data_IF_588705058522
#
_entry.id   IF_588705058522
#
_cell.length_a   1.000
_cell.length_b   1.000
_cell.length_c   1.000
_cell.angle_alpha   90.00
_cell.angle_beta   90.00
_cell.angle_gamma   90.00
#
_symmetry.space_group_name_H-M   'P 1'
#
loop_
_entity.id
_entity.type
_entity.pdbx_description
1 polymer ?
#
# COMPACT_ATOMS: atom_id res chain seq x y z
N UNK A 1 2.60 8.25 -20.70
CA UNK A 1 2.10 8.07 -19.52
C UNK A 1 1.15 7.36 -19.43
N UNK A 2 0.39 6.29 -19.20
CA UNK A 2 -0.66 5.71 -18.78
C UNK A 2 -0.64 6.20 -17.32
N UNK A 3 -2.28 7.05 -17.62
CA UNK A 3 -3.08 7.80 -16.73
C UNK A 3 -3.41 6.77 -15.04
N UNK A 4 -2.33 6.88 -14.77
CA UNK A 4 -2.33 5.40 -13.66
C UNK A 4 -3.84 5.52 -12.84
N UNK A 5 -4.84 6.91 -12.51
CA UNK A 5 -5.68 6.66 -11.53
C UNK A 5 -6.79 6.33 -12.80
N UNK A 6 -6.41 5.55 -14.01
CA UNK A 6 -7.66 5.58 -15.06
C UNK A 6 -7.62 3.67 -15.19
N UNK A 7 -6.28 3.30 -14.57
CA UNK A 7 -6.35 2.16 -14.52
C UNK A 7 -6.68 1.74 -13.14
N UNK A 8 -6.70 2.18 -12.17
CA UNK A 8 -7.16 1.82 -10.94
C UNK A 8 -8.95 1.94 -11.15
N UNK A 9 -9.36 3.06 -11.70
CA UNK A 9 -10.80 2.88 -12.07
C UNK A 9 -11.34 2.18 -13.14
N UNK A 10 -10.66 1.27 -14.01
CA UNK A 10 -10.64 0.41 -15.16
C UNK A 10 -10.98 -1.17 -13.87
N UNK A 11 -10.06 -1.42 -13.13
CA UNK A 11 -9.76 -2.30 -11.99
C UNK A 11 -11.20 -2.51 -11.28
N UNK A 12 -11.37 -1.33 -10.67
CA UNK A 12 -12.76 -1.31 -10.11
C UNK A 12 -13.59 -1.54 -10.59
N UNK A 13 -13.76 -0.70 -11.70
CA UNK A 13 -15.40 -0.76 -12.66
C UNK A 13 -15.12 -2.24 -13.55
N UNK A 14 -14.44 -3.06 -13.43
CA UNK A 14 -14.43 -4.68 -13.56
C UNK A 14 -15.22 -5.23 -12.67
N UNK A 15 -14.68 -4.91 -11.23
CA UNK A 15 -15.26 -5.57 -10.37
C UNK A 15 -16.52 -5.85 -10.28
N UNK A 16 -17.44 -4.15 -10.80
CA UNK A 16 -19.18 -4.33 -10.49
C UNK A 16 -19.48 -4.89 -11.82
N UNK A 17 -18.91 -4.99 -12.65
CA UNK A 17 -19.11 -6.29 -13.72
C UNK A 17 -19.06 -7.73 -13.27
N UNK A 18 -18.07 -8.29 -12.44
CA UNK A 18 -18.36 -9.29 -12.27
C UNK A 18 -18.99 -9.59 -11.05
N UNK A 19 -19.30 -8.61 -10.50
CA UNK A 19 -20.06 -8.70 -9.34
C UNK A 19 -22.15 -8.75 -9.87
N UNK A 20 -22.23 -8.09 -10.88
CA UNK A 20 -23.52 -8.43 -11.58
C UNK A 20 -23.87 -9.78 -12.39
N UNK A 21 -22.81 -10.72 -12.18
CA UNK A 21 -22.61 -12.29 -12.58
C UNK A 21 -22.53 -13.13 -11.29
N UNK A 22 -22.37 -12.44 -10.19
CA UNK A 22 -22.57 -12.89 -8.65
C UNK A 22 -21.17 -13.35 -8.27
N UNK A 23 -20.50 -12.95 -8.63
CA UNK A 23 -18.11 -12.86 -8.45
C UNK A 23 -18.55 -11.55 -6.88
N UNK A 24 -18.38 -12.45 -5.84
CA UNK A 24 -18.53 -11.15 -4.95
C UNK A 24 -17.06 -10.28 -4.67
N UNK A 25 -17.11 -8.85 -4.05
CA UNK A 25 -15.70 -8.10 -4.33
C UNK A 25 -14.78 -8.91 -3.54
N UNK A 26 -14.55 -9.60 -2.57
CA UNK A 26 -14.15 -10.71 -2.22
C UNK A 26 -13.53 -11.93 -2.94
N UNK A 27 -14.16 -12.74 -3.74
CA UNK A 27 -14.06 -13.68 -4.79
C UNK A 27 -13.12 -12.84 -5.71
N UNK A 28 -13.89 -11.80 -6.02
CA UNK A 28 -13.08 -10.68 -7.43
C UNK A 28 -11.30 -10.55 -6.59
N UNK A 29 -11.62 -9.43 -5.53
CA UNK A 29 -10.15 -9.66 -5.07
C UNK A 29 -9.21 -10.54 -5.28
N UNK A 30 -10.11 -11.69 -4.37
CA UNK A 30 -8.66 -13.17 -4.46
C UNK A 30 -8.28 -13.48 -5.83
N UNK A 31 -9.02 -13.62 -6.77
CA UNK A 31 -8.73 -14.23 -8.92
C UNK A 31 -7.94 -12.52 -8.87
N UNK A 32 -7.88 -11.48 -8.60
CA UNK A 32 -7.33 -10.45 -9.20
C UNK A 32 -6.11 -10.35 -8.46
N UNK A 33 -5.71 -10.54 -7.28
CA UNK A 33 -3.95 -10.94 -6.74
C UNK A 33 -3.62 -12.60 -6.93
N UNK A 34 -4.04 -13.50 -7.37
CA UNK A 34 -3.60 -14.12 -8.32
C UNK A 34 -3.19 -13.88 -9.51
N UNK A 35 -3.74 -13.64 -10.31
CA UNK A 35 -3.69 -12.62 -11.68
C UNK A 35 -2.11 -11.64 -11.66
N UNK A 36 -2.46 -10.95 -10.68
CA UNK A 36 -1.19 -9.61 -10.43
C UNK A 36 -0.37 -10.23 -10.07
N UNK A 37 0.08 -11.36 -8.81
CA UNK A 37 0.77 -12.04 -8.42
C UNK A 37 1.88 -12.95 -9.86
N UNK A 38 1.11 -13.72 -10.80
CA UNK A 38 1.74 -14.09 -11.99
C UNK A 38 2.27 -13.25 -13.02
N UNK A 39 1.58 -12.14 -12.86
CA UNK A 39 2.02 -10.97 -13.65
C UNK A 39 3.16 -10.32 -13.36
N UNK A 40 3.25 -9.93 -12.50
CA UNK A 40 4.84 -9.47 -11.61
C UNK A 40 5.39 -10.59 -11.54
N UNK A 41 5.26 -11.80 -11.27
CA UNK A 41 6.52 -13.06 -11.41
C UNK A 41 6.98 -12.99 -12.73
N UNK A 42 6.26 -13.10 -13.68
CA UNK A 42 6.59 -12.98 -15.24
C UNK A 42 7.44 -11.45 -15.78
N UNK A 43 7.16 -10.42 -15.30
CA UNK A 43 7.94 -9.17 -15.30
C UNK A 43 9.07 -9.62 -14.57
N UNK A 44 9.19 -9.72 -13.47
CA UNK A 44 10.31 -9.67 -12.43
C UNK A 44 11.80 -11.47 -13.46
N UNK A 45 10.89 -12.05 -14.02
CA UNK A 45 11.66 -12.92 -14.84
C UNK A 45 12.70 -12.75 -15.77
N UNK A 46 12.19 -11.61 -16.35
CA UNK A 46 12.97 -10.43 -17.39
C UNK A 46 13.50 -9.83 -17.07
N UNK A 47 14.00 -8.69 -17.82
CA UNK A 47 15.25 -7.57 -17.74
C UNK A 47 14.61 -6.53 -16.97
N UNK A 48 15.48 -6.18 -16.45
CA UNK A 48 16.45 -6.00 -15.97
C UNK A 48 16.40 -7.00 -14.75
N UNK A 49 15.60 -7.41 -14.70
CA UNK A 49 15.46 -8.25 -12.88
C UNK A 49 16.04 -10.05 -13.11
N UNK A 50 15.49 -10.17 -14.03
CA UNK A 50 15.84 -11.73 -14.72
C UNK A 50 16.17 -12.45 -13.32
N UNK A 51 14.66 -12.40 -12.31
CA UNK A 51 15.10 -13.07 -11.41
C UNK A 51 14.62 -14.69 -11.67
N UNK A 52 14.99 -15.92 -11.32
CA UNK A 52 14.80 -17.00 -11.34
C UNK A 52 13.41 -16.80 -10.09
N UNK A 53 12.25 -17.54 -10.56
CA UNK A 53 11.41 -18.22 -9.49
C UNK A 53 10.86 -19.43 -9.77
N UNK A 54 10.34 -20.24 -8.79
CA UNK A 54 10.06 -21.76 -8.52
C UNK A 54 8.06 -21.67 -9.23
N UNK A 55 8.45 -21.14 -10.23
CA UNK A 55 6.73 -21.29 -11.10
C UNK A 55 7.15 -22.44 -12.27
N UNK A 56 6.27 -23.74 -12.11
CA UNK A 56 6.53 -24.55 -12.48
C UNK A 56 6.10 -24.06 -14.22
N UNK A 57 6.82 -25.12 -15.11
CA UNK A 57 6.89 -24.95 -16.92
C UNK A 57 5.44 -25.06 -17.14
N UNK A 58 4.65 -24.18 -18.35
CA UNK A 58 3.38 -24.57 -18.61
C UNK A 58 2.44 -23.65 -17.66
N UNK A 59 2.69 -23.37 -16.32
CA UNK A 59 1.64 -22.93 -15.28
C UNK A 59 2.08 -21.21 -15.19
N UNK A 60 3.29 -20.69 -16.07
CA UNK A 60 3.33 -19.07 -15.89
C UNK A 60 2.38 -18.42 -16.08
N UNK A 61 2.96 -17.15 -16.40
CA UNK A 61 1.92 -15.76 -16.59
C UNK A 61 1.60 -15.77 -18.94
N UNK A 62 2.70 -16.35 -19.18
CA UNK A 62 2.57 -16.42 -20.69
C UNK A 62 1.67 -17.72 -21.00
N UNK A 63 1.20 -18.61 -20.65
CA UNK A 63 0.63 -20.00 -20.34
C UNK A 63 -0.56 -19.93 -21.13
N UNK A 64 -1.22 -18.68 -20.35
CA UNK A 64 -2.35 -18.21 -20.35
C UNK A 64 -2.70 -17.13 -21.34
N UNK A 65 -1.63 -16.63 -22.12
CA UNK A 65 -2.55 -15.56 -23.15
C UNK A 65 -2.81 -15.69 -24.06
N UNK A 66 -2.16 -17.23 -24.71
CA UNK A 66 -2.62 -18.00 -26.09
C UNK A 66 -3.86 -18.26 -26.15
N UNK A 67 -4.44 -18.60 -24.68
CA UNK A 67 -5.71 -19.41 -24.64
C UNK A 67 -6.98 -18.45 -24.74
N UNK A 68 -8.01 -19.06 -25.07
CA UNK A 68 -9.45 -18.38 -24.99
C UNK A 68 -10.35 -19.62 -24.72
N UNK A 69 -11.71 -18.90 -24.17
CA UNK A 69 -12.97 -19.46 -24.20
C UNK A 69 -12.70 -21.07 -22.99
N UNK A 70 -13.72 -22.18 -23.32
CA UNK A 70 -12.87 -23.46 -22.16
C UNK A 70 -11.79 -23.95 -22.26
N UNK A 71 -10.83 -23.62 -23.17
CA UNK A 71 -9.55 -23.71 -22.66
C UNK A 71 -8.84 -22.98 -22.19
N UNK A 72 -8.85 -21.48 -21.96
CA UNK A 72 -8.61 -20.91 -21.05
C UNK A 72 -8.87 -20.72 -19.45
N UNK A 73 -10.43 -21.24 -19.43
CA UNK A 73 -11.12 -21.82 -18.28
C UNK A 73 -10.59 -23.04 -17.83
N UNK A 74 -10.05 -23.98 -18.43
CA UNK A 74 -9.60 -25.15 -17.95
C UNK A 74 -8.33 -25.07 -18.01
N UNK A 75 -7.63 -24.09 -18.61
CA UNK A 75 -6.08 -23.93 -17.96
C UNK A 75 -5.86 -23.44 -16.66
N UNK A 76 -6.56 -22.26 -16.07
CA UNK A 76 -6.51 -21.11 -15.08
C UNK A 76 -6.59 -22.15 -14.11
N UNK A 77 -7.89 -23.12 -13.74
CA UNK A 77 -8.09 -24.13 -13.32
C UNK A 77 -6.78 -25.06 -12.46
N UNK A 78 -6.84 -25.65 -13.59
CA UNK A 78 -5.27 -26.42 -13.64
C UNK A 78 -4.21 -26.22 -13.07
N UNK A 79 -4.02 -24.37 -13.23
CA UNK A 79 -2.81 -23.43 -13.21
C UNK A 79 -3.00 -23.13 -11.68
N UNK A 80 -4.11 -22.77 -10.79
CA UNK A 80 -4.00 -22.77 -9.65
C UNK A 80 -3.86 -24.03 -8.85
N UNK A 81 -4.65 -25.02 -9.50
CA UNK A 81 -4.13 -26.25 -8.62
C UNK A 81 -2.99 -26.64 -8.62
N UNK A 82 -1.85 -26.57 -9.29
CA UNK A 82 -0.53 -27.03 -9.53
C UNK A 82 0.20 -26.01 -8.61
N UNK A 83 -0.34 -24.63 -8.79
CA UNK A 83 0.69 -23.49 -7.76
C UNK A 83 0.53 -24.28 -6.28
N UNK A 84 -0.69 -24.58 -6.18
CA UNK A 84 -1.31 -24.52 -4.95
C UNK A 84 -0.55 -25.79 -4.07
N UNK A 85 0.44 -26.56 -5.32
CA UNK A 85 0.69 -27.49 -4.59
C UNK A 85 2.59 -27.57 -4.71
N UNK A 86 3.05 -26.24 -4.55
CA UNK A 86 4.21 -25.90 -4.72
C UNK A 86 4.24 -25.68 -3.08
N UNK A 87 5.58 -25.63 -2.59
CA UNK A 87 6.26 -25.60 -1.79
C UNK A 87 6.91 -24.30 -1.16
N UNK A 88 6.83 -23.72 0.28
CA UNK A 88 7.25 -22.32 0.45
C UNK A 88 6.45 -21.32 0.37
N UNK A 89 6.19 -20.04 -0.15
CA UNK A 89 5.52 -18.77 -0.12
C UNK A 89 4.77 -18.75 -1.52
N UNK A 90 4.90 -19.82 -2.15
CA UNK A 90 4.09 -19.97 -3.67
C UNK A 90 3.20 -21.09 -3.23
N UNK A 91 3.53 -22.26 -2.72
CA UNK A 91 2.76 -22.64 -2.30
C UNK A 91 0.81 -22.01 -1.05
N UNK A 92 1.79 -21.14 -0.56
CA UNK A 92 0.89 -20.63 1.26
C UNK A 92 -0.22 -19.43 -0.30
N UNK A 93 0.28 -18.75 -1.25
CA UNK A 93 -0.27 -18.02 -1.64
C UNK A 93 -1.80 -18.71 -2.64
N UNK A 94 -1.07 -20.08 -2.85
CA UNK A 94 -2.16 -20.38 -4.37
C UNK A 94 -3.03 -21.88 -3.28
N UNK A 95 -3.12 -21.83 -1.92
CA UNK A 95 -3.50 -23.16 -0.99
C UNK A 95 -4.84 -23.06 -1.48
N UNK A 96 -5.48 -23.54 -1.62
CA UNK A 96 -7.12 -24.24 -2.01
C UNK A 96 -7.32 -23.30 -2.88
N UNK A 97 -6.32 -22.60 -3.21
CA UNK A 97 -7.14 -21.42 -4.63
C UNK A 97 -7.99 -21.92 -5.59
N UNK A 98 -9.35 -21.30 -6.19
CA UNK A 98 -10.09 -22.09 -6.74
C UNK A 98 -10.26 -20.71 -7.66
N UNK A 99 -10.81 -21.12 -9.15
CA UNK A 99 -11.60 -19.99 -10.11
C UNK A 99 -12.58 -19.78 -9.36
N UNK A 100 -12.87 -18.37 -9.46
CA UNK A 100 -14.40 -17.54 -9.08
C UNK A 100 -15.19 -16.84 -10.42
N UNK A 101 -14.10 -16.84 -11.40
CA UNK A 101 -15.05 -16.17 -12.58
C UNK A 101 -15.10 -17.55 -13.89
N UNK A 102 -16.40 -17.65 -13.62
CA UNK A 102 -16.79 -19.05 -14.54
C UNK A 102 -17.22 -18.31 -16.14
N UNK A 103 -17.35 -17.25 -16.24
CA UNK A 103 -17.29 -16.76 -17.75
C UNK A 103 -16.27 -16.43 -18.42
N UNK A 104 -15.68 -17.46 -18.53
CA UNK A 104 -14.16 -17.41 -19.74
C UNK A 104 -13.94 -16.27 -20.72
N UNK A 105 -15.09 -15.74 -21.15
CA UNK A 105 -14.56 -14.24 -21.74
C UNK A 105 -14.26 -12.99 -20.93
N UNK A 106 -14.40 -12.99 -19.29
CA UNK A 106 -14.39 -11.67 -18.93
C UNK A 106 -13.46 -12.58 -18.07
N UNK A 107 -12.55 -13.73 -17.70
CA UNK A 107 -11.59 -13.88 -17.63
C UNK A 107 -10.55 -13.64 -18.53
N UNK A 108 -10.92 -13.86 -19.52
CA UNK A 108 -10.06 -13.66 -20.76
C UNK A 108 -9.76 -12.12 -20.82
N UNK A 109 -10.96 -11.43 -20.69
CA UNK A 109 -10.75 -9.86 -20.44
C UNK A 109 -9.96 -8.67 -19.27
N UNK A 110 -9.93 -9.85 -18.12
CA UNK A 110 -9.39 -9.01 -17.06
C UNK A 110 -7.45 -9.42 -17.25
N UNK A 111 -7.39 -10.36 -17.46
CA UNK A 111 -5.88 -11.25 -18.05
C UNK A 111 -5.38 -9.95 -19.02
N UNK A 112 -6.56 -9.99 -20.47
CA UNK A 112 -6.09 -8.80 -20.65
C UNK A 112 -5.72 -7.75 -20.53
N UNK A 113 -6.50 -7.23 -19.32
CA UNK A 113 -6.55 -5.80 -18.87
C UNK A 113 -5.54 -5.63 -18.24
N UNK A 114 -4.60 -6.47 -17.17
CA UNK A 114 -3.89 -6.82 -16.40
C UNK A 114 -2.54 -6.77 -17.57
N UNK A 115 -2.45 -7.45 -18.66
CA UNK A 115 -1.65 -7.26 -19.25
C UNK A 115 -0.89 -6.43 -20.11
N UNK A 116 -2.13 -5.48 -19.92
CA UNK A 116 -1.79 -4.20 -20.82
C UNK A 116 -0.68 -2.89 -20.12
N UNK A 117 -0.44 -3.37 -18.81
CA UNK A 117 0.39 -2.63 -17.93
C UNK A 117 1.19 -3.22 -17.87
N UNK A 118 2.24 -2.67 -17.77
CA UNK A 118 3.63 -2.99 -16.64
C UNK A 118 3.62 -2.52 -15.30
N UNK A 119 3.48 -3.85 -14.45
CA UNK A 119 3.21 -3.85 -13.39
C UNK A 119 4.47 -3.34 -12.18
N UNK A 120 5.96 -3.85 -13.15
CA UNK A 120 7.02 -4.06 -12.16
C UNK A 120 7.82 -2.31 -12.18
N UNK A 121 7.29 -1.58 -13.38
CA UNK A 121 7.96 -0.33 -13.53
C UNK A 121 6.91 0.29 -12.35
N UNK A 122 5.65 0.53 -11.77
CA UNK A 122 4.27 1.24 -11.32
C UNK A 122 5.15 1.02 -9.90
N UNK A 123 5.05 2.67 -9.10
CA UNK A 123 5.45 2.47 -7.90
C UNK A 123 4.45 1.94 -6.99
N UNK A 124 5.86 1.87 -5.73
CA UNK A 124 5.72 0.86 -4.59
C UNK A 124 3.75 1.34 -4.07
N UNK A 125 3.95 2.92 -3.73
CA UNK A 125 3.18 3.66 -3.61
C UNK A 125 1.31 3.38 -4.21
N UNK A 126 1.47 3.31 -5.16
CA UNK A 126 0.46 3.02 -6.28
C UNK A 126 -0.42 1.84 -6.24
N UNK A 127 0.83 0.56 -6.26
CA UNK A 127 0.17 -0.76 -5.78
C UNK A 127 -0.37 -1.11 -4.67
N UNK A 128 0.30 -0.18 -3.65
CA UNK A 128 -0.31 -0.52 -2.59
C UNK A 128 -1.48 0.36 -2.39
N UNK A 129 -1.96 1.37 -2.76
CA UNK A 129 -3.38 1.91 -2.78
C UNK A 129 -4.20 1.28 -3.70
N UNK A 130 -3.72 0.83 -4.97
CA UNK A 130 -4.82 -0.21 -5.72
C UNK A 130 -5.22 -1.00 -4.78
N UNK A 131 -4.53 -1.85 -4.08
CA UNK A 131 -4.99 -3.18 -3.30
C UNK A 131 -5.87 -2.60 -2.11
N UNK A 132 -5.02 -1.26 -1.27
CA UNK A 132 -5.77 -0.79 0.02
C UNK A 132 -7.48 -0.25 -0.39
N UNK A 133 -7.49 -0.02 -1.29
CA UNK A 133 -8.90 0.48 -2.05
C UNK A 133 -9.37 -0.39 -1.90
N UNK A 134 -9.33 -1.80 -2.98
CA UNK A 134 -10.24 -2.79 -3.17
C UNK A 134 -10.63 -3.72 -1.61
N UNK A 135 -9.52 -3.46 -1.01
CA UNK A 135 -9.86 -4.11 -0.06
C UNK A 135 -10.92 -3.33 1.30
N UNK A 136 -10.69 -1.88 1.11
CA UNK A 136 -11.58 -0.95 2.03
C UNK A 136 -13.12 -1.13 1.30
N UNK A 137 -13.41 -1.52 0.19
CA UNK A 137 -14.45 -1.26 -0.75
C UNK A 137 -15.18 -3.12 -0.59
N UNK A 138 -14.34 -4.09 -0.23
CA UNK A 138 -14.61 -4.72 0.12
C UNK A 138 -14.84 -5.08 1.32
N UNK A 139 -14.76 -4.44 2.25
CA UNK A 139 -14.95 -4.42 3.82
C UNK A 139 -16.04 -3.84 4.42
N UNK A 140 -16.67 -2.55 3.48
CA UNK A 140 -17.57 -1.55 3.48
C UNK A 140 -18.73 -2.53 2.85
N UNK A 141 -18.59 -3.66 2.04
CA UNK A 141 -19.79 -4.34 1.52
C UNK A 141 -20.39 -4.99 2.75
N UNK A 142 -21.21 -4.72 3.54
CA UNK A 142 -22.25 -5.65 4.88
C UNK A 142 -22.29 -6.69 4.41
N UNK A 143 -23.10 -7.05 3.20
CA UNK A 143 -22.98 -8.65 2.63
C UNK A 143 -21.66 -9.39 2.54
N UNK A 144 -21.03 -8.97 2.52
CA UNK A 144 -19.59 -9.68 2.19
C UNK A 144 -18.69 -10.24 4.05
N UNK A 145 -19.52 -9.50 4.83
CA UNK A 145 -18.95 -9.64 6.25
C UNK A 145 -17.14 -9.34 6.50
N UNK A 146 -16.31 -9.26 5.54
CA UNK A 146 -15.35 -8.80 5.49
C UNK A 146 -14.56 -7.27 5.97
N UNK A 147 -15.73 -6.67 6.46
CA UNK A 147 -15.47 -5.75 7.40
C UNK A 147 -14.90 -6.08 9.17
N UNK A 148 -14.74 -7.38 9.20
CA UNK A 148 -14.34 -8.11 10.32
C UNK A 148 -12.96 -8.01 10.40
N UNK A 149 -12.24 -8.36 9.26
CA UNK A 149 -10.92 -8.15 8.92
C UNK A 149 -9.80 -7.13 8.55
N UNK A 150 -10.89 -5.96 8.57
CA UNK A 150 -10.04 -4.64 7.99
C UNK A 150 -10.39 -3.86 8.90
N UNK A 151 -9.36 -2.40 9.35
CA UNK A 151 -9.61 -1.67 10.43
C UNK A 151 -9.19 -0.45 9.24
N UNK A 152 -10.24 1.20 10.37
CA UNK A 152 -9.30 2.40 9.60
C UNK A 152 -8.48 2.52 8.91
N UNK A 153 -7.62 3.37 7.87
CA UNK A 153 -6.50 3.65 8.05
C UNK A 153 -5.83 4.65 8.84
N UNK A 154 -6.96 5.80 8.50
CA UNK A 154 -6.99 6.96 9.80
C UNK A 154 -7.01 6.61 10.96
N UNK A 155 -7.80 4.97 11.57
CA UNK A 155 -7.72 5.03 13.06
C UNK A 155 -5.93 4.23 13.09
N UNK A 156 -5.84 3.50 12.36
CA UNK A 156 -4.30 2.62 12.02
C UNK A 156 -3.03 3.58 12.66
N UNK A 157 -3.07 4.61 11.45
CA UNK A 157 -1.70 5.46 11.98
C UNK A 157 -2.22 6.28 13.02
N UNK A 158 -3.08 7.10 13.84
CA UNK A 158 -3.27 7.40 14.84
C UNK A 158 -3.00 6.47 15.95
N UNK A 159 -3.18 5.56 15.88
CA UNK A 159 -2.90 4.41 17.32
C UNK A 159 -1.15 4.52 16.69
N UNK A 160 -0.54 4.19 15.67
CA UNK A 160 0.81 4.07 14.97
C UNK A 160 1.71 5.36 15.76
N UNK A 161 0.91 6.76 15.23
CA UNK A 161 1.43 7.79 16.00
C UNK A 161 1.77 7.92 17.43
N UNK A 162 0.50 7.39 18.41
CA UNK A 162 0.26 7.61 19.71
C UNK A 162 1.66 6.41 20.12
N UNK A 163 1.62 5.35 19.71
CA UNK A 163 2.54 4.33 19.63
C UNK A 163 4.20 4.31 20.27
N UNK A 164 4.54 5.37 18.55
CA UNK A 164 5.88 5.93 18.28
C UNK A 164 6.49 4.88 18.44
N UNK A 165 6.80 3.95 17.18
CA UNK A 165 7.47 2.65 16.95
C UNK A 165 8.79 3.12 17.01
N UNK A 166 9.95 2.63 17.80
CA UNK A 166 11.31 2.33 17.69
C UNK A 166 11.96 1.65 16.56
N UNK A 167 12.94 1.50 15.74
CA UNK A 167 13.82 1.12 15.41
C UNK A 167 14.22 -0.61 16.67
N UNK A 168 14.64 -1.87 16.06
CA UNK A 168 14.51 -2.68 16.22
C UNK A 168 13.95 -3.42 17.51
N UNK A 169 12.88 -2.58 17.70
CA UNK A 169 11.41 -3.55 18.65
C UNK A 169 10.30 -4.95 17.34
N UNK A 170 10.22 -5.31 18.69
CA UNK A 170 9.51 -6.35 17.40
C UNK A 170 8.08 -5.77 17.72
N UNK A 171 7.06 -6.39 16.75
CA UNK A 171 5.84 -5.90 16.43
C UNK A 171 5.26 -7.06 16.28
N UNK A 172 4.11 -7.42 17.22
CA UNK A 172 2.91 -8.20 17.27
C UNK A 172 1.72 -7.41 17.34
N UNK A 173 0.89 -8.17 15.80
CA UNK A 173 -0.52 -8.05 15.94
C UNK A 173 -1.09 -9.39 16.01
N UNK A 174 -1.97 -9.80 16.86
CA UNK A 174 -2.27 -11.12 16.97
C UNK A 174 -3.68 -11.83 16.13
N UNK A 175 -4.23 -10.19 15.87
CA UNK A 175 -5.44 -10.22 15.10
C UNK A 175 -4.81 -9.30 13.62
N UNK A 176 -3.95 -9.44 12.72
CA UNK A 176 -3.58 -8.79 11.90
C UNK A 176 -4.14 -8.84 10.47
N UNK A 177 -5.41 -9.18 10.50
CA UNK A 177 -6.60 -9.18 9.25
C UNK A 177 -5.56 -8.61 7.96
N UNK A 178 -5.75 -7.68 7.27
CA UNK A 178 -4.85 -6.91 5.82
C UNK A 178 -3.41 -7.02 6.42
N UNK A 179 -2.86 -6.61 7.49
CA UNK A 179 -1.59 -6.29 7.61
C UNK A 179 -1.25 -5.11 8.00
N UNK A 180 -2.44 -4.15 8.13
CA UNK A 180 -2.71 -2.93 8.19
C UNK A 180 -1.74 -2.03 9.52
N UNK A 181 -1.60 -2.72 10.49
CA UNK A 181 -0.61 -2.01 10.98
C UNK A 181 0.86 -2.62 11.25
N UNK A 182 1.28 -3.40 10.52
CA UNK A 182 2.36 -3.58 9.91
C UNK A 182 3.07 -2.44 9.40
N UNK A 183 2.22 -2.39 8.08
CA UNK A 183 2.64 -1.17 6.73
C UNK A 183 2.55 0.22 7.38
N UNK A 184 1.79 0.70 8.44
CA UNK A 184 1.89 1.56 9.10
C UNK A 184 2.70 1.78 9.58
N UNK A 185 3.44 1.44 10.46
CA UNK A 185 4.62 0.83 11.45
C UNK A 185 5.79 1.30 11.03
N UNK A 186 5.59 0.59 9.76
CA UNK A 186 6.66 0.03 8.57
C UNK A 186 7.25 1.84 7.91
N UNK A 187 6.17 2.32 7.75
CA UNK A 187 5.73 3.72 7.04
C UNK A 187 6.11 5.16 8.14
N UNK A 188 5.78 4.64 9.24
CA UNK A 188 5.87 5.44 10.46
C UNK A 188 7.43 5.55 10.58
N UNK A 189 8.33 4.33 10.82
CA UNK A 189 9.59 4.25 11.00
C UNK A 189 10.21 5.08 10.03
N UNK A 190 10.14 4.51 8.40
CA UNK A 190 10.32 5.00 7.26
C UNK A 190 10.36 6.32 6.99
N UNK A 191 9.63 7.30 7.86
CA UNK A 191 9.48 8.94 7.61
C UNK A 191 10.03 9.29 8.74
N UNK A 192 10.11 9.01 9.79
CA UNK A 192 10.30 9.49 11.40
C UNK A 192 11.71 9.59 11.39
N UNK A 193 12.29 8.25 11.03
CA UNK A 193 13.72 8.27 10.82
C UNK A 193 13.83 8.51 12.61
N UNK A 194 13.85 7.41 13.44
CA UNK A 194 13.81 7.65 14.86
C UNK A 194 15.79 7.84 15.26
N UNK A 195 16.38 6.70 14.51
CA UNK A 195 17.90 7.33 14.62
C UNK A 195 18.43 7.97 14.23
N UNK A 196 18.25 8.85 12.61
CA UNK A 196 18.98 9.72 12.16
C UNK A 196 17.82 10.95 12.10
N UNK A 197 17.18 12.11 12.84
CA UNK A 197 16.16 13.21 12.22
C UNK A 197 16.46 14.06 10.94
N UNK A 198 18.24 13.95 11.01
CA UNK A 198 18.73 15.10 9.61
C UNK A 198 18.30 14.07 8.64
N UNK A 199 17.93 12.61 8.64
CA UNK A 199 17.79 12.33 7.28
C UNK A 199 15.87 12.26 7.32
N UNK A 200 15.61 12.78 7.80
CA UNK A 200 14.27 12.89 7.28
C UNK A 200 13.65 13.97 6.05
N UNK A 201 13.28 13.73 4.66
CA UNK A 201 13.01 14.34 3.44
C UNK A 201 11.14 14.39 4.04
N UNK A 202 11.28 16.04 3.19
CA UNK A 202 9.75 16.63 3.41
C UNK A 202 8.79 15.28 2.62
N UNK A 203 8.12 15.16 2.46
CA UNK A 203 7.03 13.65 1.88
C UNK A 203 5.70 15.03 1.12
N UNK A 204 5.14 16.29 2.47
CA UNK A 204 4.62 17.25 2.13
C UNK A 204 4.96 17.77 0.83
N UNK A 205 4.05 18.41 -0.48
CA UNK A 205 3.88 19.37 -1.31
C UNK A 205 2.82 19.56 -1.94
N UNK A 206 2.86 20.69 -2.41
CA UNK A 206 0.94 21.13 -2.78
C UNK A 206 0.25 19.94 -3.46
N UNK A 207 1.54 19.07 -4.47
CA UNK A 207 0.92 18.50 -5.20
C UNK A 207 0.57 16.74 -4.15
N UNK A 208 1.16 16.94 -3.11
CA UNK A 208 1.07 15.83 -2.32
C UNK A 208 0.62 16.40 -0.92
N UNK A 209 -0.75 16.91 -0.84
CA UNK A 209 -1.08 17.24 0.55
C UNK A 209 -1.55 16.83 1.80
N UNK A 210 -1.26 15.20 1.24
CA UNK A 210 -1.05 14.07 2.37
C UNK A 210 -0.19 13.95 3.04
N UNK A 211 1.22 14.03 2.87
CA UNK A 211 2.60 13.99 2.98
C UNK A 211 2.40 14.64 4.66
N UNK A 212 2.94 13.11 5.39
CA UNK A 212 3.13 13.30 6.46
C UNK A 212 3.99 14.23 7.63
N UNK A 213 5.49 14.34 6.65
CA UNK A 213 6.44 15.14 6.62
C UNK A 213 6.74 16.83 5.87
N UNK A 214 6.36 17.61 6.88
CA UNK A 214 6.28 19.10 6.54
C UNK A 214 7.56 19.99 6.93
N UNK A 215 8.50 20.84 6.76
CA UNK A 215 9.11 21.82 7.32
C UNK A 215 8.16 23.30 7.53
N UNK A 216 8.35 23.84 8.22
CA UNK A 216 7.98 25.18 8.39
C UNK A 216 8.99 25.98 8.96
N UNK A 217 8.72 27.28 8.00
CA UNK A 217 9.80 28.32 8.57
C UNK A 217 9.19 28.92 9.78
N UNK A 218 10.09 29.44 10.52
CA UNK A 218 9.65 30.45 12.08
C UNK A 218 8.49 31.80 11.72
N UNK A 219 9.15 32.03 10.37
CA UNK A 219 7.64 33.36 9.69
C UNK A 219 6.81 32.92 9.12
N UNK A 220 6.59 31.27 8.81
CA UNK A 220 5.11 31.12 7.93
C UNK A 220 4.30 30.17 9.56
N UNK A 221 4.54 29.83 10.38
CA UNK A 221 4.36 29.55 12.24
C UNK A 221 3.85 30.50 12.54
N UNK A 222 4.46 32.01 12.69
CA UNK A 222 4.04 32.64 13.54
C UNK A 222 3.29 33.85 12.74
N UNK A 223 2.81 33.69 11.84
CA UNK A 223 1.69 34.38 10.66
C UNK A 223 0.74 33.43 10.90
N UNK A 224 0.28 32.59 11.50
CA UNK A 224 -1.09 31.69 11.52
C UNK A 224 -2.04 32.10 12.73
N UNK A 225 -3.15 32.35 12.58
CA UNK A 225 -3.91 32.65 13.37
C UNK A 225 -4.16 32.10 14.61
N UNK A 226 -4.16 30.46 14.31
CA UNK A 226 -4.43 29.56 15.55
C UNK A 226 -2.91 28.96 15.90
N UNK A 227 -2.32 29.26 16.12
CA UNK A 227 -0.76 28.55 16.38
C UNK A 227 -0.93 29.10 18.35
N UNK A 228 -1.34 27.91 18.81
CA UNK A 228 -1.03 27.90 19.89
C UNK A 228 0.11 26.87 20.26
N UNK A 229 0.95 27.29 19.88
CA UNK A 229 2.30 26.71 20.71
C UNK A 229 3.04 27.56 21.66
N UNK A 230 2.71 26.92 22.81
CA UNK A 230 2.97 26.98 24.30
C UNK A 230 4.72 26.88 24.22
N UNK A 231 5.27 27.74 23.78
CA UNK A 231 6.65 28.03 23.35
C UNK A 231 7.29 29.24 24.58
N UNK A 232 6.74 29.28 25.68
CA UNK A 232 6.76 30.37 26.91
C UNK A 232 8.03 29.17 27.87
N UNK A 233 8.69 28.16 27.51
CA UNK A 233 9.78 27.41 28.24
C UNK A 233 11.29 27.75 27.08
N UNK A 234 11.31 28.46 25.62
CA UNK A 234 12.35 29.23 25.34
C UNK A 234 12.40 30.42 25.08
N UNK A 235 12.35 31.55 26.24
CA UNK A 235 12.68 32.27 26.51
C UNK A 235 13.77 32.32 27.45
N UNK A 236 14.63 31.89 27.06
CA UNK A 236 15.88 32.39 27.61
C UNK A 236 16.28 33.51 26.76
N UNK A 237 16.63 34.71 27.56
CA UNK A 237 16.90 35.76 27.04
C UNK A 237 18.30 35.66 26.31
N UNK A 238 18.74 34.41 26.74
CA UNK A 238 19.91 34.47 26.13
C UNK A 238 20.14 33.68 24.41
N UNK A 239 19.05 33.31 23.89
CA UNK A 239 18.55 33.08 22.97
C UNK A 239 18.42 33.45 21.67
N UNK A 240 19.01 34.42 21.38
CA UNK A 240 18.99 35.26 20.03
C UNK A 240 19.01 34.23 19.06
N UNK A 241 17.65 33.83 18.35
CA UNK A 241 17.43 32.99 17.70
C UNK A 241 17.11 33.88 16.36
N UNK A 242 18.07 33.68 15.59
CA UNK A 242 19.44 34.00 14.38
C UNK A 242 17.64 33.67 13.33
N UNK A 243 17.49 34.57 12.52
CA UNK A 243 16.38 34.77 11.77
C UNK A 243 16.88 33.90 10.20
N UNK A 244 16.24 32.85 10.50
CA UNK A 244 16.64 31.77 9.66
C UNK A 244 16.08 30.15 9.84
N UNK A 245 16.30 30.03 11.21
CA UNK A 245 15.82 28.68 11.96
C UNK A 245 14.40 28.03 11.39
N UNK A 246 14.82 27.17 10.62
CA UNK A 246 13.72 26.62 10.09
C UNK A 246 13.25 24.98 11.51
N UNK A 247 11.80 25.15 12.01
CA UNK A 247 11.27 24.30 12.51
C UNK A 247 10.54 22.77 11.43
N UNK A 248 10.71 21.98 12.31
CA UNK A 248 10.80 20.64 11.71
C UNK A 248 9.40 19.93 12.69
N UNK A 249 8.51 19.59 11.97
CA UNK A 249 7.44 19.11 12.78
C UNK A 249 6.32 18.19 12.12
N UNK A 250 5.84 17.46 12.53
CA UNK A 250 5.02 16.22 12.04
C UNK A 250 3.55 16.59 11.89
N UNK A 251 2.88 17.04 10.54
CA UNK A 251 1.82 17.60 10.44
C UNK A 251 0.57 16.88 10.25
N UNK A 252 -0.69 16.58 11.23
CA UNK A 252 -2.01 16.20 10.50
C UNK A 252 -2.34 17.10 9.53
N UNK A 253 -3.43 16.95 8.42
CA UNK A 253 -3.80 18.33 7.99
C UNK A 253 -3.85 20.27 8.86
N UNK A 254 -4.31 20.12 9.73
CA UNK A 254 -4.59 20.96 10.56
C UNK A 254 -3.78 21.76 11.78
N UNK A 255 -3.31 20.27 12.29
CA UNK A 255 -2.43 20.65 13.49
C UNK A 255 -0.92 19.98 13.56
N UNK A 256 -0.22 20.91 14.16
CA UNK A 256 1.17 20.43 14.82
C UNK A 256 1.58 20.29 15.62
N UNK A 257 1.89 18.84 15.64
CA UNK A 257 2.09 18.23 16.84
C UNK A 257 3.57 18.09 17.06
N UNK A 258 3.93 18.45 18.27
CA UNK A 258 5.04 18.53 19.11
C UNK A 258 5.92 17.26 18.83
N UNK A 259 6.85 17.06 18.01
CA UNK A 259 8.16 15.98 18.14
C UNK A 259 8.98 16.89 19.40
N UNK A 260 9.23 16.29 20.59
CA UNK A 260 9.79 16.71 21.35
C UNK A 260 11.30 17.54 20.70
N UNK A 261 11.31 18.12 20.59
CA UNK A 261 12.87 19.26 20.48
C UNK A 261 13.60 18.20 21.87
N UNK A 262 14.23 17.79 21.78
CA UNK A 262 15.81 17.53 23.02
C UNK A 262 16.53 18.34 22.29
N UNK A 263 16.20 19.54 22.92
CA UNK A 263 17.84 19.79 22.58
C UNK A 263 18.91 19.39 22.86
N UNK A 264 20.00 18.22 22.18
CA UNK A 264 20.78 17.60 22.97
C UNK A 264 22.03 18.79 21.97
N UNK A 265 22.18 19.53 23.36
CA UNK A 265 23.58 20.31 23.44
C UNK A 265 24.65 19.94 23.74
N UNK A 266 24.96 18.89 22.76
CA UNK A 266 26.54 18.17 23.10
C UNK A 266 26.98 18.38 21.57
N UNK A 267 27.52 19.50 21.22
CA UNK A 267 29.46 19.24 20.95
C UNK A 267 29.50 20.75 20.43
#
# INVERSE_FOLDING_TARGET
>A
MTNTETLISKVWSFADVLRDDGVGYGDYLEQLTYLLFLKLADEYTKPPYNRELPIPDGYNWASMLSKRGAKLDSHYVKLLRELGKASGILGQIFTKSQNKIQDPAKLYRIIAMINAENWSLMGTDLKGKLYEGLLEKNAEDVKSGAGQYFTPRALIMAMVECVHQKLGKMICDPACGTGGFFLASYDFIACYKPENRHKRKETWSKENPNGRWRKFRYDEIMAREKTNLDIFCVKDESLAVERGTSFNCMTRKHNIYRTQMNADTRT
#
